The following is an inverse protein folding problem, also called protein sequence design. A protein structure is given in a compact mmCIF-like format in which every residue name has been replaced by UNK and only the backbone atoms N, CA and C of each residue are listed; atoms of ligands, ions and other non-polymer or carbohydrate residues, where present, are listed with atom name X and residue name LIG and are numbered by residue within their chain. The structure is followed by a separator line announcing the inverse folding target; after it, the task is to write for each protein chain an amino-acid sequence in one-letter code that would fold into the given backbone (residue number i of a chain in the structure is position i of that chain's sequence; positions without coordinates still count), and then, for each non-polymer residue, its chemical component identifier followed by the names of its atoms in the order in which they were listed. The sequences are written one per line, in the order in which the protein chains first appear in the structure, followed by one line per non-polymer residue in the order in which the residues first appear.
data_IF_229538915004
#
_entry.id   IF_229538915004
#
_cell.length_a   1.000
_cell.length_b   1.000
_cell.length_c   1.000
_cell.angle_alpha   90.00
_cell.angle_beta   90.00
_cell.angle_gamma   90.00
#
_symmetry.space_group_name_H-M   'P 1'
#
loop_
_entity.id
_entity.type
_entity.pdbx_description
1 polymer ?
#
# COMPACT_ATOMS: atom_id res chain seq x y z
N UNK A 1 -5.70 -9.14 8.74
CA UNK A 1 -5.05 -9.42 7.61
C UNK A 1 -3.41 -9.54 7.31
N UNK A 2 -3.00 -10.81 6.66
CA UNK A 2 -1.44 -10.77 6.44
C UNK A 2 -1.42 -10.01 4.94
N UNK A 3 -2.28 -9.87 3.95
CA UNK A 3 -1.89 -9.05 2.87
C UNK A 3 -2.70 -7.81 2.96
N UNK A 4 -3.06 -7.58 4.33
CA UNK A 4 -3.67 -5.96 4.42
C UNK A 4 -5.29 -5.48 3.60
N UNK A 5 -5.42 -6.39 2.05
CA UNK A 5 -7.04 -6.01 1.72
C UNK A 5 -8.18 -6.35 2.13
N UNK A 6 -8.66 -5.31 3.21
CA UNK A 6 -10.12 -5.10 3.28
C UNK A 6 -10.89 -4.39 2.40
N UNK A 7 -12.04 -4.81 2.31
CA UNK A 7 -13.19 -4.00 2.05
C UNK A 7 -14.11 -2.96 2.65
N UNK A 8 -14.17 -1.81 1.95
CA UNK A 8 -14.41 -0.81 2.61
C UNK A 8 -15.90 -0.24 2.35
N UNK A 9 -16.32 -0.96 0.74
CA UNK A 9 -17.97 -0.80 0.60
C UNK A 9 -18.09 -2.29 -0.24
N UNK A 10 -19.37 -2.05 -0.79
CA UNK A 10 -19.55 -3.24 -1.32
C UNK A 10 -19.45 -3.23 -2.27
N UNK A 11 -18.60 -4.66 -3.23
CA UNK A 11 -17.97 -4.43 -4.39
C UNK A 11 -17.14 -4.06 -4.73
N UNK A 12 -16.18 -4.17 -3.64
CA UNK A 12 -15.08 -3.36 -3.42
C UNK A 12 -14.63 -2.56 -4.32
N UNK A 13 -15.92 -1.05 -4.64
CA UNK A 13 -16.07 0.12 -4.90
C UNK A 13 -14.55 1.01 -4.43
N UNK A 14 -14.87 0.80 -3.12
CA UNK A 14 -13.65 0.98 -2.17
C UNK A 14 -12.98 0.11 -1.53
N UNK A 15 -11.52 -0.08 -1.08
CA UNK A 15 -11.19 -0.75 -0.20
C UNK A 15 -9.62 -0.23 0.68
N UNK A 16 -9.37 -0.81 1.25
CA UNK A 16 -7.74 -0.48 2.13
C UNK A 16 -6.90 -1.72 1.89
N UNK A 17 -5.53 -1.23 1.96
CA UNK A 17 -4.31 -2.15 1.98
C UNK A 17 -3.59 -1.74 2.84
N UNK A 18 -3.52 -2.45 4.08
CA UNK A 18 -2.69 -2.04 5.10
C UNK A 18 -1.59 -3.52 5.28
N UNK A 19 -0.53 -3.45 5.10
CA UNK A 19 0.31 -4.54 5.42
C UNK A 19 0.11 -4.38 6.83
N UNK A 20 0.41 -5.84 7.79
CA UNK A 20 1.06 -6.23 8.81
C UNK A 20 2.14 -7.21 9.08
N UNK A 21 3.40 -6.03 8.67
CA UNK A 21 4.64 -7.30 9.20
C UNK A 21 4.67 -7.40 10.35
N UNK A 22 4.59 -8.84 10.67
CA UNK A 22 4.50 -9.30 12.20
C UNK A 22 5.63 -10.49 12.22
N UNK A 23 6.10 -10.61 13.73
CA UNK A 23 7.11 -11.61 13.96
C UNK A 23 8.07 -11.67 13.19
N UNK A 24 8.83 -12.97 12.70
CA UNK A 24 9.82 -13.02 11.69
C UNK A 24 9.40 -13.31 9.40
N UNK A 25 7.97 -12.59 9.52
CA UNK A 25 7.46 -12.47 8.05
C UNK A 25 8.19 -11.41 7.76
N UNK A 26 9.33 -11.26 6.52
CA UNK A 26 9.98 -10.54 5.90
C UNK A 26 9.20 -10.25 4.45
N UNK A 27 8.29 -11.08 4.66
CA UNK A 27 7.10 -10.95 3.15
C UNK A 27 6.07 -11.60 2.65
N UNK A 28 5.51 -11.01 2.11
CA UNK A 28 4.10 -11.40 2.09
C UNK A 28 3.26 -11.23 0.68
N UNK A 29 2.80 -11.70 -0.34
CA UNK A 29 2.27 -12.10 -1.58
C UNK A 29 1.04 -12.29 -1.85
N UNK A 30 -0.09 -12.08 -2.62
CA UNK A 30 -1.37 -11.88 -2.41
C UNK A 30 -1.76 -11.28 -3.71
N UNK A 31 -3.16 -11.68 -4.40
CA UNK A 31 -4.20 -10.82 -4.83
C UNK A 31 -5.49 -11.23 -4.58
N UNK A 32 -6.42 -10.90 -5.13
CA UNK A 32 -7.57 -10.79 -4.68
C UNK A 32 -8.81 -10.36 -6.16
N UNK A 33 -9.10 -11.56 -6.51
CA UNK A 33 -9.85 -11.14 -7.96
C UNK A 33 -11.14 -11.02 -7.22
N UNK A 34 -11.37 -9.07 -7.60
CA UNK A 34 -12.60 -8.58 -7.39
C UNK A 34 -13.64 -8.62 -8.61
N UNK A 35 -14.93 -8.42 -8.92
CA UNK A 35 -15.71 -8.22 -10.27
C UNK A 35 -14.95 -6.94 -10.83
N UNK A 36 -14.46 -5.67 -10.41
CA UNK A 36 -14.03 -4.83 -10.74
C UNK A 36 -12.50 -4.74 -11.41
N UNK A 37 -11.51 -6.30 -11.31
CA UNK A 37 -10.76 -6.73 -11.80
C UNK A 37 -9.49 -7.33 -10.30
N UNK A 38 -8.69 -7.29 -11.03
CA UNK A 38 -7.44 -8.00 -9.87
C UNK A 38 -6.99 -6.91 -8.65
N UNK A 39 -7.00 -7.01 -7.72
CA UNK A 39 -6.24 -5.99 -6.44
C UNK A 39 -5.33 -7.31 -6.32
N UNK A 40 -3.35 -6.18 -5.84
CA UNK A 40 -2.60 -6.82 -5.70
C UNK A 40 -2.01 -6.07 -4.31
N UNK A 41 -1.61 -7.14 -3.70
CA UNK A 41 -0.86 -6.66 -2.77
C UNK A 41 0.73 -7.24 -2.43
N UNK A 42 1.71 -6.78 -2.96
CA UNK A 42 3.37 -7.57 -2.75
C UNK A 42 3.95 -6.62 -2.03
N UNK A 43 4.44 -7.03 -0.69
CA UNK A 43 5.42 -6.57 0.23
C UNK A 43 6.34 -7.12 0.48
N UNK A 44 7.89 -6.58 0.80
CA UNK A 44 8.61 -7.41 1.61
C UNK A 44 9.73 -6.29 1.81
N UNK A 45 10.34 -6.58 3.00
CA UNK A 45 11.38 -6.06 3.64
C UNK A 45 12.78 -6.21 3.45
N UNK A 46 13.82 -5.24 3.12
CA UNK A 46 14.98 -5.49 2.26
C UNK A 46 15.73 -4.63 3.25
N UNK A 47 16.50 -5.13 4.45
CA UNK A 47 17.16 -4.46 5.48
C UNK A 47 16.36 -3.19 6.01
N UNK A 48 17.07 -2.03 5.62
CA UNK A 48 16.50 -0.96 6.41
C UNK A 48 15.08 -0.55 5.56
N UNK A 49 14.79 -1.28 4.75
CA UNK A 49 13.68 -0.92 3.28
C UNK A 49 12.50 -1.56 3.42
N UNK A 50 11.40 -1.16 3.60
CA UNK A 50 10.18 -1.44 3.35
C UNK A 50 9.54 -1.30 1.17
N UNK A 51 9.33 -2.68 0.41
CA UNK A 51 9.71 -2.59 -0.69
C UNK A 51 7.69 -2.70 -0.81
N UNK A 52 6.97 -2.10 -1.93
CA UNK A 52 5.42 -2.56 -1.52
C UNK A 52 4.78 -2.18 -3.33
N UNK A 53 4.52 -2.98 -3.80
CA UNK A 53 3.63 -3.04 -4.74
C UNK A 53 2.14 -3.35 -4.70
N UNK A 54 1.28 -2.46 -5.02
CA UNK A 54 0.01 -2.63 -5.29
C UNK A 54 -0.36 -2.33 -6.46
N UNK A 55 -1.70 -3.14 -6.94
CA UNK A 55 -2.66 -2.80 -8.48
C UNK A 55 -3.60 -2.38 -7.82
N UNK A 56 -4.21 -1.36 -8.21
CA UNK A 56 -5.79 -1.32 -7.88
C UNK A 56 -6.68 -1.17 -9.65
N UNK A 57 -7.57 -2.12 -9.89
CA UNK A 57 -7.81 -2.12 -10.74
C UNK A 57 -9.10 -0.35 -11.08
N UNK A 58 -9.48 -0.41 -12.32
CA UNK A 58 -10.10 0.59 -12.86
C UNK A 58 -11.39 1.15 -12.36
N UNK A 59 -11.83 2.18 -12.46
CA UNK A 59 -12.87 2.56 -11.57
C UNK A 59 -13.32 2.83 -9.76
N UNK A 60 -12.11 2.34 -9.74
CA UNK A 60 -11.83 2.09 -7.94
C UNK A 60 -11.17 2.87 -7.22
N UNK A 61 -10.75 2.78 -6.11
CA UNK A 61 -10.33 3.93 -4.93
C UNK A 61 -9.73 3.01 -3.93
N UNK A 62 -8.68 3.54 -3.43
CA UNK A 62 -7.82 2.45 -2.34
C UNK A 62 -7.06 3.35 -1.46
N UNK A 63 -7.51 3.08 0.36
CA UNK A 63 -6.39 3.52 0.89
C UNK A 63 -4.82 2.64 1.40
N UNK A 64 -3.99 2.95 0.77
CA UNK A 64 -3.33 2.27 1.20
C UNK A 64 -2.21 2.75 2.36
N UNK A 65 -2.10 2.13 2.70
CA UNK A 65 -1.29 2.17 4.30
C UNK A 65 0.11 1.79 3.80
N UNK A 66 1.79 2.41 4.15
CA UNK A 66 2.62 2.11 3.62
C UNK A 66 3.26 2.01 4.89
N UNK A 67 3.68 1.46 5.42
CA UNK A 67 4.48 0.84 6.71
C UNK A 67 5.88 2.18 6.88
N UNK A 68 6.18 3.05 7.58
CA UNK A 68 7.31 3.49 7.73
C UNK A 68 7.82 4.24 8.31
N UNK A 69 9.04 4.41 9.24
CA UNK A 69 9.25 5.41 10.23
C UNK A 69 8.27 6.88 10.58
N UNK A 70 7.88 7.48 11.47
CA UNK A 70 7.50 8.79 11.22
C UNK A 70 8.10 9.69 11.19
N UNK A 71 7.20 10.52 9.92
CA UNK A 71 7.75 11.72 9.11
C UNK A 71 8.99 11.37 8.29
N UNK A 72 8.83 10.34 7.79
CA UNK A 72 10.42 9.60 6.65
C UNK A 72 9.48 9.60 5.15
N UNK A 73 10.15 9.88 4.38
CA UNK A 73 10.17 9.60 3.15
C UNK A 73 9.60 8.67 2.58
N UNK A 74 8.15 8.54 1.61
CA UNK A 74 7.93 7.57 0.79
C UNK A 74 8.13 7.95 -0.45
N UNK A 75 8.90 7.18 -1.19
CA UNK A 75 8.80 7.33 -2.34
C UNK A 75 7.64 6.30 -3.13
N UNK A 76 7.20 6.30 -4.84
CA UNK A 76 6.60 5.84 -5.47
C UNK A 76 7.11 6.53 -6.62
N UNK A 77 7.81 4.70 -7.31
CA UNK A 77 8.71 4.61 -8.59
C UNK A 77 9.82 5.25 -8.31
N UNK A 78 10.46 5.86 -7.23
CA UNK A 78 11.66 6.38 -7.55
C UNK A 78 11.29 7.81 -7.22
N UNK A 79 10.31 8.17 -6.83
CA UNK A 79 10.19 9.95 -6.89
C UNK A 79 9.19 10.20 -5.19
N UNK A 80 9.25 11.41 -4.83
CA UNK A 80 8.40 11.10 -3.80
C UNK A 80 6.80 10.90 -4.24
N UNK A 81 6.44 10.37 -3.20
CA UNK A 81 5.05 9.90 -3.17
C UNK A 81 3.70 10.70 -3.38
N UNK A 82 4.19 11.59 -2.92
CA UNK A 82 3.41 12.97 -2.06
C UNK A 82 2.55 13.78 -3.96
N UNK A 83 3.73 13.25 -4.93
CA UNK A 83 3.63 13.92 -6.29
C UNK A 83 3.53 13.08 -7.18
N UNK A 84 3.06 11.44 -7.09
CA UNK A 84 2.80 11.00 -7.50
C UNK A 84 1.63 11.03 -8.20
N UNK A 85 1.00 11.03 -9.28
CA UNK A 85 -0.01 11.27 -10.16
C UNK A 85 -1.22 10.20 -9.29
N UNK A 86 -2.33 10.40 -9.09
CA UNK A 86 -3.50 9.26 -8.73
C UNK A 86 -3.12 8.95 -6.94
N UNK A 87 -2.14 9.36 -6.54
CA UNK A 87 -2.06 9.53 -5.13
C UNK A 87 -2.29 10.52 -4.53
N UNK A 88 -3.26 10.72 -3.24
CA UNK A 88 -3.17 11.80 -2.32
C UNK A 88 -2.45 11.65 -1.20
N UNK A 89 -1.67 12.30 -0.51
CA UNK A 89 -1.00 11.78 0.96
C UNK A 89 -2.39 12.59 1.64
N UNK A 90 -2.89 11.54 2.95
CA UNK A 90 -3.20 11.88 4.26
C UNK A 90 -2.74 12.21 5.27
N UNK A 91 -2.25 11.22 6.05
CA UNK A 91 -2.08 11.15 7.59
C UNK A 91 -0.66 10.68 7.17
N UNK A 92 0.11 10.75 8.59
CA UNK A 92 0.85 9.37 8.89
C UNK A 92 -0.23 9.13 10.18
N UNK A 93 0.05 8.06 10.47
CA UNK A 93 -0.81 7.17 11.59
C UNK A 93 -0.72 6.03 11.71
N UNK A 94 -0.24 5.47 13.17
CA UNK A 94 0.23 4.07 13.95
C UNK A 94 1.26 3.45 12.82
N UNK A 95 2.32 4.26 12.71
CA UNK A 95 3.06 4.17 11.31
C UNK A 95 3.44 3.56 10.50
N UNK A 96 2.88 4.26 9.90
CA UNK A 96 2.15 4.77 8.14
C UNK A 96 1.93 5.84 7.82
N UNK A 97 2.84 5.81 6.61
CA UNK A 97 2.12 7.16 5.48
C UNK A 97 0.49 6.11 4.95
N UNK A 98 -0.13 7.01 5.02
CA UNK A 98 -1.54 7.03 4.64
C UNK A 98 -2.03 7.59 3.73
N UNK A 99 -2.31 6.86 2.13
CA UNK A 99 -2.60 7.20 0.89
C UNK A 99 -3.76 7.26 0.52
N UNK A 100 -4.74 8.28 0.03
CA UNK A 100 -5.59 7.51 -1.23
C UNK A 100 -5.17 7.58 -2.75
N UNK A 101 -5.45 6.16 -3.62
CA UNK A 101 -4.90 6.15 -4.45
C UNK A 101 -6.01 5.62 -5.46
N UNK A 102 -6.50 6.37 -6.60
CA UNK A 102 -7.08 5.83 -7.64
C UNK A 102 -6.64 4.53 -8.44
N UNK A 103 -7.25 3.97 -9.28
CA UNK A 103 -6.63 2.72 -10.61
C UNK A 103 -5.28 3.34 -10.90
N UNK A 104 -4.24 2.35 -10.82
CA UNK A 104 -3.26 2.39 -11.19
C UNK A 104 -2.09 1.12 -10.37
N UNK A 105 -1.25 1.05 -10.68
CA UNK A 105 -0.12 0.21 -10.17
C UNK A 105 0.93 1.14 -9.53
N UNK A 106 0.96 0.70 -7.81
CA UNK A 106 1.76 1.53 -7.69
C UNK A 106 3.31 0.72 -6.97
N UNK A 107 4.45 1.72 -6.91
CA UNK A 107 5.68 0.33 -6.37
C UNK A 107 6.38 1.62 -5.12
N UNK A 108 5.78 1.30 -4.29
CA UNK A 108 6.07 2.24 -2.93
C UNK A 108 7.80 1.48 -2.24
N UNK A 109 8.02 2.57 -1.94
CA UNK A 109 9.68 2.08 -1.04
C UNK A 109 9.70 3.27 0.27
N UNK A 110 9.93 2.59 1.35
CA UNK A 110 9.82 3.46 2.57
C UNK A 110 11.13 3.08 3.42
N UNK A 111 11.26 3.66 4.25
CA UNK A 111 12.23 3.18 5.66
C UNK A 111 11.95 1.90 6.23
N UNK A 112 12.20 1.57 7.24
CA UNK A 112 11.86 0.03 7.73
C UNK A 112 13.14 0.62 8.70
N UNK A 113 12.46 0.12 10.16
CA UNK A 113 12.97 -0.33 11.23
C UNK A 113 11.99 -0.82 12.10
N UNK A 114 12.57 -2.14 12.87
CA UNK A 114 12.07 -3.18 13.57
C UNK A 114 12.18 -2.08 15.00
#
# INVERSE_FOLDING_TARGET
SLLGINAKASGFASFEIKPQPAGDLTWARGHYDALVGRIVSDWKIEGTRFLMKVSVPANTTARIYVPTLPRSAVSESGKPATEAQGLQFLEYQDGYAVFEAGSGDYSFESVWQR
#
